data_IF_919383549482
#
_entry.id   IF_919383549482
#
_cell.length_a   1.000
_cell.length_b   1.000
_cell.length_c   1.000
_cell.angle_alpha   90.00
_cell.angle_beta   90.00
_cell.angle_gamma   90.00
#
_symmetry.space_group_name_H-M   'P 1'
#
loop_
_entity.id
_entity.type
_entity.pdbx_description
1 polymer ?
#
# COMPACT_ATOMS: atom_id res chain seq x y z
N UNK A 1 24.06 27.90 36.66
CA UNK A 1 23.62 27.11 35.92
C UNK A 1 24.57 25.68 35.08
N UNK A 2 24.11 24.76 35.28
CA UNK A 2 24.11 23.54 34.96
C UNK A 2 25.23 23.87 33.36
N UNK A 3 26.38 23.71 32.96
CA UNK A 3 27.24 24.05 32.04
C UNK A 3 26.91 22.49 30.70
N UNK A 4 25.43 22.88 29.99
CA UNK A 4 25.53 22.26 28.74
C UNK A 4 26.78 22.57 27.45
N UNK A 5 27.51 21.34 27.42
CA UNK A 5 28.34 21.40 26.29
C UNK A 5 27.89 20.75 24.84
N UNK A 6 27.90 21.08 23.87
CA UNK A 6 27.10 21.20 22.66
C UNK A 6 28.37 20.66 21.73
N UNK A 7 28.19 19.58 20.87
CA UNK A 7 29.24 19.34 19.98
C UNK A 7 28.23 19.18 18.47
N UNK A 8 28.85 20.23 17.52
CA UNK A 8 27.94 20.64 16.63
C UNK A 8 27.91 19.26 16.05
N UNK A 9 27.03 18.86 15.39
CA UNK A 9 26.84 17.77 13.92
C UNK A 9 27.26 18.12 12.52
N UNK A 10 27.85 17.48 12.19
CA UNK A 10 28.56 17.46 10.88
C UNK A 10 27.32 16.78 9.54
N UNK A 11 26.30 17.51 8.97
CA UNK A 11 25.53 16.60 8.17
C UNK A 11 25.75 15.75 7.07
N UNK A 12 27.34 16.43 6.53
CA UNK A 12 27.97 15.57 5.38
C UNK A 12 28.31 14.47 6.11
N UNK A 13 28.67 14.00 7.20
CA UNK A 13 29.60 12.56 7.75
C UNK A 13 29.26 12.54 9.05
N UNK A 14 28.02 12.93 9.72
CA UNK A 14 27.44 12.29 10.92
C UNK A 14 26.19 12.12 10.73
N UNK A 15 25.65 12.30 9.38
CA UNK A 15 24.01 12.49 9.29
C UNK A 15 24.18 10.97 8.20
N UNK A 16 22.91 9.83 8.34
CA UNK A 16 23.18 9.24 7.19
C UNK A 16 21.69 9.12 7.07
N UNK A 17 20.72 9.11 5.94
CA UNK A 17 19.76 8.56 5.69
C UNK A 17 19.55 6.99 5.59
N UNK A 18 18.86 6.44 5.82
CA UNK A 18 18.52 5.28 5.12
C UNK A 18 17.18 5.17 5.14
N UNK A 19 16.29 4.15 4.24
CA UNK A 19 14.79 3.47 4.08
C UNK A 19 15.10 2.42 4.05
N UNK A 20 13.89 1.58 4.98
CA UNK A 20 14.10 0.15 5.11
C UNK A 20 12.74 0.26 4.21
N UNK A 21 12.13 -0.90 3.86
CA UNK A 21 11.29 -1.35 3.29
C UNK A 21 10.98 -2.57 4.17
N UNK A 22 9.72 -2.05 5.15
CA UNK A 22 8.80 -4.12 5.54
C UNK A 22 7.55 -4.62 4.48
N UNK A 23 7.62 -5.83 4.78
CA UNK A 23 6.73 -5.97 3.96
C UNK A 23 6.12 -7.09 4.77
N UNK A 24 4.29 -6.82 4.74
CA UNK A 24 3.09 -8.20 5.58
C UNK A 24 2.73 -8.64 4.75
N UNK A 25 2.48 -9.73 4.79
CA UNK A 25 1.64 -10.79 3.48
C UNK A 25 0.29 -10.21 3.83
N UNK A 26 -0.27 -10.19 3.03
CA UNK A 26 -2.10 -9.80 2.98
C UNK A 26 -2.72 -10.58 2.16
N UNK A 27 -3.51 -11.28 2.72
CA UNK A 27 -4.22 -12.38 1.92
C UNK A 27 -5.72 -12.30 2.80
N UNK A 28 -6.60 -11.75 1.84
CA UNK A 28 -7.94 -11.83 2.12
C UNK A 28 -8.74 -12.74 1.10
N UNK A 29 -9.28 -13.97 1.91
CA UNK A 29 -9.80 -14.89 1.55
C UNK A 29 -11.10 -14.87 0.84
N UNK A 30 -11.84 -15.65 0.37
CA UNK A 30 -13.16 -15.76 -0.35
C UNK A 30 -14.31 -15.52 0.70
N UNK A 31 -13.70 -16.17 1.74
CA UNK A 31 -14.71 -16.54 2.71
C UNK A 31 -15.00 -14.90 3.40
N UNK A 32 -14.15 -14.29 3.13
CA UNK A 32 -14.30 -12.75 3.65
C UNK A 32 -15.36 -11.72 2.69
N UNK A 33 -14.83 -12.68 1.47
CA UNK A 33 -15.38 -11.63 0.13
C UNK A 33 -16.95 -12.25 -0.16
N UNK A 34 -17.35 -13.42 0.35
CA UNK A 34 -18.90 -14.46 0.29
C UNK A 34 -18.92 -14.82 1.29
N UNK A 35 -20.21 -14.99 1.24
CA UNK A 35 -20.86 -16.40 2.20
C UNK A 35 -20.55 -16.52 3.50
N UNK A 36 -19.40 -15.81 4.53
CA UNK A 36 -19.61 -15.70 5.80
C UNK A 36 -20.18 -15.25 6.57
N UNK A 37 -21.09 -13.83 6.43
CA UNK A 37 -21.57 -13.29 7.55
C UNK A 37 -23.20 -13.07 6.87
N UNK A 38 -24.04 -14.02 6.37
CA UNK A 38 -25.03 -13.88 6.08
C UNK A 38 -25.46 -14.80 4.97
N UNK A 39 -26.60 -14.54 4.72
CA UNK A 39 -27.31 -15.33 3.05
C UNK A 39 -26.74 -14.66 1.84
N UNK A 40 -26.04 -15.54 0.94
CA UNK A 40 -25.55 -14.93 -0.25
C UNK A 40 -27.03 -14.42 -0.91
N UNK A 41 -27.10 -12.98 -1.49
CA UNK A 41 -25.66 -12.20 -2.08
C UNK A 41 -25.62 -10.93 -1.23
N UNK A 42 -26.46 -10.71 -0.24
CA UNK A 42 -26.96 -9.86 1.34
C UNK A 42 -26.28 -10.14 2.19
N UNK A 43 -24.55 -10.36 2.11
CA UNK A 43 -24.01 -10.46 3.65
C UNK A 43 -23.88 -9.18 4.44
N UNK A 44 -23.82 -9.25 5.67
CA UNK A 44 -23.63 -8.17 6.35
C UNK A 44 -22.55 -7.20 6.70
N UNK A 45 -21.33 -7.62 5.93
CA UNK A 45 -20.07 -7.11 6.14
C UNK A 45 -19.68 -6.55 4.41
N UNK A 46 -21.15 -6.25 3.99
CA UNK A 46 -21.12 -5.90 2.17
C UNK A 46 -21.96 -4.96 2.32
N UNK A 47 -21.22 -3.72 2.31
CA UNK A 47 -22.54 -2.05 2.45
C UNK A 47 -22.28 -1.93 0.68
N UNK A 48 -23.67 -2.12 0.51
CA UNK A 48 -24.55 -1.43 -0.63
C UNK A 48 -25.15 0.16 -0.45
N UNK A 49 -24.41 0.94 -1.14
CA UNK A 49 -24.78 2.51 -1.39
C UNK A 49 -26.26 2.98 -1.74
N UNK A 50 -27.08 3.97 -1.39
CA UNK A 50 -27.96 4.33 -2.38
C UNK A 50 -27.54 4.99 -3.71
N UNK A 51 -26.68 5.35 -4.05
CA UNK A 51 -26.17 5.73 -5.06
C UNK A 51 -26.14 4.83 -5.92
N UNK A 52 -25.86 3.56 -5.63
CA UNK A 52 -25.63 2.00 -6.16
C UNK A 52 -24.17 2.26 -7.39
N UNK A 53 -22.60 3.02 -7.10
CA UNK A 53 -22.01 3.24 -8.21
C UNK A 53 -20.45 2.46 -7.24
N UNK A 54 -20.77 1.80 -6.59
CA UNK A 54 -19.64 0.93 -5.74
C UNK A 54 -20.51 0.29 -5.03
N UNK A 55 -19.24 -1.12 -4.25
CA UNK A 55 -19.49 -1.43 -2.92
C UNK A 55 -18.49 -2.09 -2.04
N UNK A 56 -18.67 -1.61 -0.71
CA UNK A 56 -17.38 -1.50 -0.05
C UNK A 56 -17.50 -3.48 0.94
N UNK A 57 -16.56 -3.57 0.97
CA UNK A 57 -16.77 -5.03 1.30
C UNK A 57 -15.33 -4.75 2.98
N UNK A 58 -15.82 -5.76 3.93
CA UNK A 58 -15.57 -4.64 5.32
C UNK A 58 -15.07 -6.56 6.10
N UNK A 59 -13.97 -6.40 6.83
CA UNK A 59 -14.05 -7.38 7.39
C UNK A 59 -15.06 -8.26 8.47
N UNK A 60 -15.71 -7.66 8.90
CA UNK A 60 -16.61 -7.40 10.07
C UNK A 60 -18.06 -7.00 9.56
N UNK A 61 -19.11 -7.42 9.92
CA UNK A 61 -19.97 -6.75 9.87
C UNK A 61 -20.38 -5.12 9.87
N UNK A 62 -21.09 -4.35 8.62
CA UNK A 62 -20.11 -3.05 8.67
C UNK A 62 -20.76 -1.74 9.36
N UNK A 63 -21.65 -2.59 10.34
CA UNK A 63 -22.52 -1.85 11.41
C UNK A 63 -21.88 -1.94 12.76
N UNK A 64 -20.82 -3.21 12.72
CA UNK A 64 -19.95 -3.63 13.91
C UNK A 64 -18.69 -2.08 14.13
N UNK A 65 -18.48 -1.39 15.56
CA UNK A 65 -17.60 -0.59 15.44
C UNK A 65 -15.99 -1.23 15.11
N UNK A 66 -15.84 -2.31 15.35
CA UNK A 66 -14.56 -3.32 14.74
C UNK A 66 -14.18 -3.44 13.30
N UNK A 67 -15.23 -2.96 12.69
CA UNK A 67 -15.61 -3.55 11.20
C UNK A 67 -14.49 -2.36 10.41
N UNK A 68 -13.23 -2.91 10.00
CA UNK A 68 -12.31 -2.26 8.79
C UNK A 68 -12.74 -2.56 7.20
N UNK A 69 -12.72 -1.59 7.06
CA UNK A 69 -13.11 -1.52 5.73
C UNK A 69 -11.96 -1.97 4.38
N UNK A 70 -11.99 -2.92 3.41
CA UNK A 70 -10.58 -3.65 2.89
C UNK A 70 -10.79 -3.30 1.78
N UNK A 71 -11.58 -3.46 0.91
CA UNK A 71 -11.97 -2.83 -0.74
C UNK A 71 -13.00 -3.06 -0.62
N UNK A 72 -13.47 -1.62 -2.26
CA UNK A 72 -14.46 -1.16 -2.54
C UNK A 72 -14.39 -1.75 -3.78
N UNK A 73 -15.80 -2.13 -4.76
CA UNK A 73 -15.55 -3.22 -5.88
C UNK A 73 -16.70 -2.05 -6.97
N UNK A 74 -16.36 -1.83 -8.24
CA UNK A 74 -16.90 -1.41 -9.06
C UNK A 74 -16.79 -1.94 -10.32
N UNK A 75 -17.80 -1.18 -11.25
CA UNK A 75 -17.43 -1.81 -12.43
C UNK A 75 -17.72 -0.99 -13.95
N UNK A 76 -17.39 -0.72 -14.71
CA UNK A 76 -17.32 0.64 -15.45
C UNK A 76 -16.99 -0.04 -17.37
N UNK A 77 -17.23 0.72 -18.46
CA UNK A 77 -16.78 0.40 -19.28
C UNK A 77 -16.75 1.81 -20.22
N UNK A 78 -15.59 2.01 -21.30
CA UNK A 78 -14.91 3.28 -21.70
C UNK A 78 -16.50 3.38 -23.05
N UNK A 79 -16.66 5.00 -23.31
CA UNK A 79 -17.32 4.90 -24.36
C UNK A 79 -17.50 4.77 -25.65
N UNK A 80 -16.30 3.65 -26.06
CA UNK A 80 -15.92 3.43 -27.04
C UNK A 80 -16.07 1.90 -27.47
N UNK A 81 -16.86 1.48 -26.05
CA UNK A 81 -16.78 -0.05 -26.05
C UNK A 81 -18.28 -0.47 -26.65
N UNK A 82 -18.28 -1.35 -27.18
CA UNK A 82 -19.62 -1.84 -28.22
C UNK A 82 -20.63 -1.70 -27.12
N UNK A 83 -20.75 -2.30 -26.12
CA UNK A 83 -21.57 -2.26 -24.85
C UNK A 83 -21.66 -0.96 -24.00
N UNK A 84 -21.39 -0.07 -24.82
CA UNK A 84 -21.96 1.51 -24.46
C UNK A 84 -23.24 2.21 -24.65
N UNK A 85 -24.29 1.13 -25.33
CA UNK A 85 -25.33 1.62 -25.94
C UNK A 85 -26.01 1.95 -25.10
N UNK A 86 -27.48 2.93 -25.16
CA UNK A 86 -28.02 3.61 -24.53
C UNK A 86 -29.10 3.05 -23.85
N UNK A 87 -29.25 1.87 -24.26
CA UNK A 87 -30.65 0.77 -23.82
C UNK A 87 -29.95 0.08 -22.31
N UNK A 88 -28.77 0.40 -21.91
CA UNK A 88 -28.14 -0.28 -20.69
C UNK A 88 -28.31 0.09 -19.66
N UNK A 89 -28.85 -0.58 -18.51
CA UNK A 89 -28.93 -0.65 -17.31
C UNK A 89 -27.54 0.32 -16.47
N UNK A 90 -28.16 1.22 -16.18
CA UNK A 90 -26.95 2.56 -15.57
C UNK A 90 -25.85 2.77 -16.40
N UNK A 91 -26.29 2.96 -18.04
CA UNK A 91 -25.32 3.25 -19.08
C UNK A 91 -24.09 4.14 -18.28
N UNK A 92 -25.10 5.59 -17.88
CA UNK A 92 -24.25 6.81 -17.75
C UNK A 92 -23.63 6.63 -16.68
N UNK A 93 -23.86 5.89 -15.66
CA UNK A 93 -23.19 5.69 -14.47
C UNK A 93 -22.13 4.86 -14.27
N UNK A 94 -21.99 3.94 -15.37
CA UNK A 94 -20.74 3.03 -15.87
C UNK A 94 -19.96 3.69 -16.65
N UNK A 95 -20.12 4.35 -17.30
CA UNK A 95 -19.36 5.04 -18.15
C UNK A 95 -18.60 6.06 -17.44
N UNK A 96 -19.29 6.59 -16.62
CA UNK A 96 -18.61 8.07 -15.61
C UNK A 96 -17.91 7.23 -14.53
N UNK A 97 -17.79 5.99 -14.06
CA UNK A 97 -16.83 5.21 -12.90
C UNK A 97 -15.70 4.87 -13.61
N UNK A 98 -15.46 4.40 -15.26
CA UNK A 98 -14.52 4.08 -15.85
C UNK A 98 -14.08 5.16 -16.05
N UNK A 99 -14.39 6.35 -16.11
CA UNK A 99 -13.62 7.38 -16.74
C UNK A 99 -13.00 8.35 -15.42
N UNK A 100 -13.40 8.21 -14.12
CA UNK A 100 -13.16 8.68 -13.05
C UNK A 100 -11.97 7.65 -12.87
N UNK A 101 -11.89 6.66 -12.78
CA UNK A 101 -10.49 5.61 -12.33
C UNK A 101 -9.61 5.49 -12.98
N UNK A 102 -9.96 5.76 -14.29
CA UNK A 102 -9.14 5.92 -15.69
C UNK A 102 -8.08 7.62 -15.63
N UNK A 103 -9.21 8.62 -15.20
CA UNK A 103 -8.90 9.95 -15.28
C UNK A 103 -7.94 10.17 -14.10
N UNK A 104 -8.25 9.41 -12.49
CA UNK A 104 -7.83 9.18 -11.18
C UNK A 104 -5.83 8.19 -11.54
N UNK A 105 -5.84 7.42 -12.32
CA UNK A 105 -4.87 6.72 -12.88
C UNK A 105 -3.70 6.95 -13.61
N UNK A 106 -4.46 7.22 -14.79
CA UNK A 106 -4.10 6.95 -15.97
C UNK A 106 -4.02 8.76 -16.50
N UNK A 107 -4.67 9.64 -16.19
CA UNK A 107 -4.88 11.33 -16.45
C UNK A 107 -5.43 11.05 -17.41
N UNK A 108 -4.87 12.59 -18.46
CA UNK A 108 -5.40 12.85 -20.06
C UNK A 108 -4.59 12.72 -20.83
N UNK A 109 -5.19 12.12 -22.06
CA UNK A 109 -4.26 11.99 -23.09
C UNK A 109 -4.72 13.23 -24.02
N UNK A 110 -4.41 14.24 -24.27
CA UNK A 110 -4.96 15.64 -24.87
C UNK A 110 -6.46 15.92 -24.12
N UNK A 111 -6.99 16.36 -24.70
CA UNK A 111 -8.73 16.04 -24.35
C UNK A 111 -9.82 15.20 -23.77
N UNK A 112 -9.66 13.94 -24.38
CA UNK A 112 -9.77 12.47 -23.58
C UNK A 112 -9.12 11.95 -22.63
N UNK A 113 -9.77 11.23 -21.86
CA UNK A 113 -9.27 10.22 -20.61
C UNK A 113 -8.76 8.97 -21.78
N UNK A 114 -7.28 8.68 -20.72
CA UNK A 114 -6.61 7.71 -21.08
C UNK A 114 -7.26 6.37 -20.82
N UNK A 115 -7.30 5.53 -21.62
CA UNK A 115 -8.42 4.30 -21.49
C UNK A 115 -6.84 3.12 -20.72
N UNK A 116 -7.44 2.32 -20.09
CA UNK A 116 -6.44 1.79 -19.80
C UNK A 116 -5.74 0.09 -20.69
N UNK A 117 -4.65 0.19 -20.47
CA UNK A 117 -3.80 -0.71 -21.91
C UNK A 117 -2.99 -2.28 -20.67
N UNK A 118 -3.39 -3.19 -21.39
CA UNK A 118 -2.62 -4.34 -20.57
C UNK A 118 -1.49 -4.96 -21.54
N UNK A 119 -0.74 -3.52 -22.37
CA UNK A 119 0.67 -4.24 -22.79
C UNK A 119 1.87 -3.48 -22.14
N UNK A 120 1.83 -1.97 -21.22
CA UNK A 120 2.33 -1.54 -21.15
C UNK A 120 3.17 -0.20 -21.95
N UNK A 121 2.43 -0.25 -22.92
CA UNK A 121 3.17 0.91 -24.05
C UNK A 121 2.42 2.24 -23.87
N UNK A 122 1.37 2.46 -23.54
CA UNK A 122 0.24 3.90 -23.48
C UNK A 122 -0.02 4.11 -24.95
N UNK A 123 -0.13 3.51 -25.58
CA UNK A 123 0.00 3.61 -27.15
C UNK A 123 -1.88 3.94 -27.86
N UNK A 124 -2.46 3.95 -27.11
CA UNK A 124 -3.40 3.82 -27.15
C UNK A 124 -4.41 2.51 -28.34
N UNK A 125 -3.63 1.26 -28.31
CA UNK A 125 -3.83 0.15 -28.70
C UNK A 125 -4.38 -1.22 -27.64
N UNK A 126 -5.15 -1.74 -28.45
CA UNK A 126 -5.09 -2.83 -27.57
C UNK A 126 -5.94 -2.45 -25.68
N UNK A 127 -7.23 -1.65 -25.93
CA UNK A 127 -7.38 -1.09 -24.72
C UNK A 127 -8.26 -2.20 -23.71
N UNK A 128 -8.31 -1.95 -22.68
CA UNK A 128 -9.19 -2.60 -21.58
C UNK A 128 -11.04 -1.83 -21.44
N UNK A 129 -11.71 -2.11 -22.24
CA UNK A 129 -12.90 -1.34 -22.76
C UNK A 129 -13.87 -2.01 -21.70
N UNK A 130 -13.89 -2.58 -21.27
CA UNK A 130 -14.47 -2.83 -19.97
C UNK A 130 -14.18 -3.53 -18.87
N UNK A 131 -14.22 -3.11 -17.65
CA UNK A 131 -13.40 -3.55 -16.30
C UNK A 131 -13.72 -3.52 -14.98
N UNK A 132 -13.57 -4.68 -14.43
CA UNK A 132 -14.10 -4.48 -12.97
C UNK A 132 -12.94 -3.53 -12.33
N UNK A 133 -13.23 -2.89 -10.98
CA UNK A 133 -12.22 -2.22 -10.14
C UNK A 133 -12.25 -2.47 -8.44
N UNK A 134 -10.97 -3.12 -8.43
CA UNK A 134 -11.19 -3.61 -7.02
C UNK A 134 -10.22 -2.33 -6.25
N UNK A 135 -10.62 -1.96 -5.00
CA UNK A 135 -9.54 -0.66 -5.06
C UNK A 135 -9.70 -0.92 -3.34
N UNK A 136 -8.11 -1.04 -3.16
CA UNK A 136 -7.56 -1.56 -1.96
C UNK A 136 -7.49 -0.29 -0.80
N UNK A 137 -8.19 -0.77 0.35
CA UNK A 137 -8.31 0.06 1.55
C UNK A 137 -6.34 0.44 2.12
N UNK A 138 -6.31 1.78 1.83
CA UNK A 138 -4.91 2.00 2.45
C UNK A 138 -4.43 1.63 3.86
N UNK A 139 -5.66 1.10 4.49
CA UNK A 139 -5.03 0.36 6.01
C UNK A 139 -4.04 -0.98 5.93
N UNK A 140 -4.17 -1.66 4.47
CA UNK A 140 -4.05 -2.89 4.15
C UNK A 140 -2.83 -2.29 3.14
N UNK A 141 -2.58 -1.72 2.43
CA UNK A 141 -1.93 -1.28 1.51
C UNK A 141 -0.56 -0.71 1.83
N UNK A 142 -1.01 0.30 3.22
CA UNK A 142 0.49 0.99 3.48
C UNK A 142 0.87 2.30 3.26
N UNK A 143 1.54 2.02 2.59
CA UNK A 143 2.33 2.74 1.20
C UNK A 143 2.20 2.55 0.11
N UNK A 144 2.30 1.18 -0.59
CA UNK A 144 2.04 0.78 -1.92
C UNK A 144 1.99 -1.18 -1.77
N UNK A 145 1.39 -1.46 -2.64
CA UNK A 145 1.65 -2.82 -2.72
C UNK A 145 3.21 -3.44 -3.17
N UNK A 146 3.51 -4.40 -2.38
CA UNK A 146 5.15 -4.79 -3.29
C UNK A 146 4.91 -5.43 -4.45
N UNK A 147 5.67 -4.96 -5.70
CA UNK A 147 5.79 -5.34 -7.54
C UNK A 147 6.31 -6.54 -6.73
N UNK A 148 5.63 -7.60 -8.32
CA UNK A 148 5.52 -8.97 -7.85
C UNK A 148 4.92 -9.83 -7.14
N UNK A 149 4.18 -9.13 -6.19
CA UNK A 149 3.53 -9.95 -4.86
C UNK A 149 1.95 -10.32 -5.54
N UNK A 150 1.57 -9.67 -6.18
CA UNK A 150 0.10 -9.46 -6.42
C UNK A 150 -0.34 -10.55 -7.22
N UNK A 151 -1.36 -11.38 -6.60
CA UNK A 151 -2.39 -12.44 -7.26
C UNK A 151 -3.68 -12.42 -6.82
N UNK A 152 -4.62 -12.41 -7.78
CA UNK A 152 -5.86 -12.87 -7.81
C UNK A 152 -6.64 -14.00 -8.43
N UNK A 153 -7.44 -15.04 -7.47
CA UNK A 153 -7.82 -16.28 -7.91
C UNK A 153 -8.97 -16.26 -8.49
N UNK A 154 -9.35 -16.28 -9.58
CA UNK A 154 -10.78 -16.30 -10.30
C UNK A 154 -11.55 -17.47 -10.34
N UNK A 155 -12.87 -17.40 -9.99
CA UNK A 155 -13.26 -18.99 -10.57
C UNK A 155 -13.98 -18.78 -11.65
N UNK A 156 -14.33 -19.73 -12.56
CA UNK A 156 -14.35 -19.87 -13.75
C UNK A 156 -15.00 -20.70 -13.90
N UNK A 157 -15.68 -21.74 -13.52
CA UNK A 157 -16.85 -22.73 -13.31
C UNK A 157 -17.89 -22.12 -12.92
N UNK A 158 -19.10 -23.00 -13.13
CA UNK A 158 -20.70 -22.47 -13.30
C UNK A 158 -21.01 -22.00 -12.22
N UNK A 159 -22.29 -21.02 -12.22
CA UNK A 159 -23.12 -20.50 -11.20
C UNK A 159 -22.58 -21.03 -9.33
N UNK A 160 -23.23 -22.46 -9.83
CA UNK A 160 -23.22 -23.09 -8.75
C UNK A 160 -22.40 -23.53 -7.82
N UNK A 161 -20.85 -23.84 -8.77
CA UNK A 161 -19.59 -24.17 -8.65
C UNK A 161 -18.63 -23.25 -8.95
N UNK A 162 -18.56 -22.09 -8.79
CA UNK A 162 -18.03 -21.43 -9.50
C UNK A 162 -16.26 -21.43 -9.00
N UNK A 163 -15.78 -22.20 -8.58
CA UNK A 163 -14.30 -22.72 -8.13
C UNK A 163 -13.93 -23.63 -8.95
N UNK A 164 -14.72 -24.50 -9.48
CA UNK A 164 -14.67 -26.08 -9.73
C UNK A 164 -13.41 -25.49 -11.19
N UNK A 165 -13.16 -24.63 -11.69
CA UNK A 165 -12.38 -24.27 -12.46
C UNK A 165 -12.00 -22.98 -12.08
N UNK A 166 -10.50 -22.69 -11.85
CA UNK A 166 -9.69 -21.43 -11.56
C UNK A 166 -8.87 -20.71 -12.60
N UNK A 167 -8.76 -19.42 -12.17
CA UNK A 167 -7.70 -18.55 -13.06
C UNK A 167 -7.01 -17.38 -12.36
N UNK A 168 -5.85 -17.85 -12.23
CA UNK A 168 -5.13 -17.17 -11.17
C UNK A 168 -4.07 -16.13 -12.17
N UNK A 169 -5.05 -14.84 -11.47
CA UNK A 169 -4.22 -13.21 -12.34
C UNK A 169 -3.12 -12.72 -11.56
N UNK A 170 -2.38 -12.85 -12.12
CA UNK A 170 -0.50 -12.14 -11.29
C UNK A 170 0.47 -11.51 -11.86
N UNK A 171 1.30 -10.41 -10.95
CA UNK A 171 2.31 -9.58 -12.05
C UNK A 171 3.62 -10.19 -11.37
N UNK A 172 3.93 -11.17 -11.70
CA UNK A 172 5.04 -12.38 -12.11
C UNK A 172 6.14 -11.38 -12.73
N UNK A 173 6.09 -10.39 -13.41
CA UNK A 173 7.11 -10.40 -14.39
C UNK A 173 7.55 -8.64 -13.49
N UNK A 174 7.05 -8.07 -12.68
CA UNK A 174 6.94 -6.74 -12.70
C UNK A 174 8.19 -7.11 -11.43
N UNK A 175 9.16 -5.78 -11.51
CA UNK A 175 10.31 -5.97 -10.65
C UNK A 175 10.48 -4.69 -10.08
N UNK A 176 11.28 -4.43 -9.21
CA UNK A 176 12.04 -3.60 -7.75
C UNK A 176 12.35 -2.33 -8.86
N UNK A 177 13.10 -2.95 -9.95
CA UNK A 177 13.80 -1.55 -10.42
C UNK A 177 13.58 -1.17 -11.85
N UNK A 178 12.12 -1.30 -11.94
CA UNK A 178 11.23 -1.05 -12.70
C UNK A 178 10.98 -1.97 -14.43
N UNK A 179 11.91 -2.64 -14.19
CA UNK A 179 11.60 -3.61 -15.30
C UNK A 179 9.92 -4.52 -15.44
N UNK A 180 9.33 -4.53 -16.54
CA UNK A 180 8.26 -5.03 -17.00
C UNK A 180 6.76 -4.08 -15.82
N UNK A 181 7.25 -2.69 -15.52
CA UNK A 181 6.20 -1.81 -15.00
C UNK A 181 6.57 -0.38 -15.87
N UNK A 182 5.45 0.01 -15.62
CA UNK A 182 5.25 1.37 -16.32
C UNK A 182 4.93 2.37 -15.23
N UNK A 183 5.08 4.30 -15.45
CA UNK A 183 4.51 4.83 -14.70
C UNK A 183 3.71 5.70 -15.28
N UNK A 184 2.68 6.37 -14.56
CA UNK A 184 1.44 7.20 -14.88
C UNK A 184 0.92 7.74 -13.81
N UNK A 185 -0.11 8.62 -13.92
CA UNK A 185 -0.40 9.24 -12.51
C UNK A 185 -0.36 8.61 -10.95
N UNK A 186 -1.45 8.01 -11.27
CA UNK A 186 -1.33 6.13 -10.30
C UNK A 186 -0.45 5.87 -9.90
N UNK A 187 0.52 6.45 -9.86
CA UNK A 187 2.40 5.36 -9.88
C UNK A 187 2.48 4.41 -11.19
N UNK A 188 3.36 3.53 -10.21
CA UNK A 188 3.67 2.58 -10.88
C UNK A 188 2.96 1.62 -11.47
N UNK A 189 2.73 0.57 -12.31
CA UNK A 189 2.05 -0.20 -12.44
C UNK A 189 2.44 -1.50 -13.09
N UNK A 190 1.76 -2.72 -13.17
CA UNK A 190 2.07 -3.55 -13.90
C UNK A 190 0.53 -4.50 -14.67
N UNK A 191 1.00 -5.20 -15.86
CA UNK A 191 -0.01 -5.93 -16.00
C UNK A 191 0.38 -7.39 -15.66
N UNK A 192 -1.30 -7.64 -15.23
CA UNK A 192 -1.73 -9.25 -15.24
C UNK A 192 -2.20 -9.82 -16.03
N UNK A 193 -1.01 -11.12 -15.73
CA UNK A 193 -0.99 -12.30 -16.59
C UNK A 193 -1.70 -13.76 -15.79
N UNK A 194 -2.32 -14.59 -16.94
CA UNK A 194 -2.83 -16.19 -16.07
C UNK A 194 -1.70 -16.53 -16.25
N UNK A 195 -0.67 -16.36 -16.31
CA UNK A 195 1.15 -17.61 -16.36
C UNK A 195 1.89 -16.84 -15.85
N UNK A 196 2.54 -17.40 -15.03
CA UNK A 196 4.24 -16.80 -14.82
C UNK A 196 5.17 -16.21 -15.81
N UNK A 197 5.12 -16.54 -16.69
CA UNK A 197 6.19 -16.26 -18.22
C UNK A 197 5.64 -14.47 -18.42
N UNK A 198 4.61 -14.53 -18.43
CA UNK A 198 3.65 -13.58 -18.75
C UNK A 198 3.55 -13.29 -20.08
N UNK A 199 3.20 -14.20 -20.48
CA UNK A 199 2.88 -14.50 -22.03
C UNK A 199 1.27 -14.36 -22.57
N UNK A 200 1.37 -14.20 -23.35
CA UNK A 200 0.00 -13.96 -23.54
C UNK A 200 -0.78 -12.91 -23.92
N UNK A 201 -2.24 -12.31 -24.11
CA UNK A 201 -2.92 -11.11 -23.31
C UNK A 201 -3.34 -11.00 -22.37
N UNK A 202 -2.84 -9.34 -22.00
CA UNK A 202 -2.94 -9.31 -20.20
C UNK A 202 -4.28 -9.20 -20.02
N UNK A 203 -4.43 -9.92 -18.97
CA UNK A 203 -6.37 -9.76 -18.16
C UNK A 203 -6.37 -8.74 -17.16
N UNK A 204 -5.37 -7.38 -17.33
CA UNK A 204 -5.50 -6.59 -16.05
C UNK A 204 -4.35 -5.65 -15.80
N UNK A 205 -4.24 -5.00 -14.93
CA UNK A 205 -3.43 -4.01 -14.65
C UNK A 205 -3.33 -3.99 -12.56
N UNK A 206 -2.21 -3.62 -12.30
CA UNK A 206 -2.62 -3.47 -10.64
C UNK A 206 -1.58 -1.98 -11.01
N UNK A 207 -2.38 -1.20 -9.85
CA UNK A 207 -1.62 0.11 -9.67
C UNK A 207 -0.83 0.21 -8.19
N UNK A 208 0.53 0.06 -8.02
CA UNK A 208 0.93 -0.48 -6.77
C UNK A 208 0.38 0.87 -5.65
N UNK A 209 1.12 1.75 -5.81
CA UNK A 209 0.83 3.34 -5.00
C UNK A 209 -0.46 3.51 -4.76
N UNK A 210 -1.23 3.70 -5.67
CA UNK A 210 -2.83 3.71 -5.86
C UNK A 210 -3.92 2.40 -4.75
N UNK A 211 -3.27 1.58 -4.83
CA UNK A 211 -3.82 0.44 -4.37
C UNK A 211 -4.45 -0.33 -5.05
N UNK A 212 -5.09 -0.17 -6.82
CA UNK A 212 -6.03 -0.53 -7.21
C UNK A 212 -5.30 -1.26 -8.70
N UNK A 213 -6.58 -3.12 -8.16
CA UNK A 213 -6.31 -3.51 -9.38
C UNK A 213 -7.91 -3.66 -10.34
N UNK A 214 -7.37 -3.01 -11.85
CA UNK A 214 -7.95 -3.24 -12.53
C UNK A 214 -8.03 -4.52 -13.53
N UNK A 215 -9.23 -5.21 -13.30
CA UNK A 215 -9.46 -6.54 -14.19
C UNK A 215 -10.23 -6.50 -15.35
N UNK A 216 -10.06 -6.89 -16.18
CA UNK A 216 -10.74 -6.66 -17.69
C UNK A 216 -11.74 -8.03 -17.51
N UNK A 217 -12.77 -7.67 -18.49
CA UNK A 217 -13.83 -8.45 -18.74
C UNK A 217 -13.59 -9.87 -19.24
N UNK A 218 -12.26 -9.52 -19.88
CA UNK A 218 -11.73 -10.57 -20.94
C UNK A 218 -11.61 -11.65 -19.62
N UNK A 219 -11.35 -11.75 -19.01
CA UNK A 219 -10.97 -12.60 -17.85
C UNK A 219 -11.70 -14.00 -17.48
N UNK A 220 -13.06 -13.80 -18.11
CA UNK A 220 -14.40 -14.63 -17.88
C UNK A 220 -14.87 -14.59 -19.16
N UNK A 221 -14.45 -14.47 -20.57
CA UNK A 221 -15.09 -14.70 -21.54
C UNK A 221 -14.75 -16.16 -21.57
N UNK A 222 -16.40 -16.76 -22.16
CA UNK A 222 -16.28 -18.44 -22.11
C UNK A 222 -16.97 -18.64 -21.35
N UNK A 223 -17.38 -17.47 -20.17
CA UNK A 223 -18.74 -18.12 -19.00
C UNK A 223 -19.65 -18.07 -19.42
N UNK A 224 -20.58 -18.53 -20.08
CA UNK A 224 -22.06 -18.51 -20.24
C UNK A 224 -22.95 -18.05 -18.63
N UNK A 225 -22.58 -18.56 -17.95
CA UNK A 225 -23.25 -18.18 -16.72
C UNK A 225 -22.45 -17.34 -15.69
N UNK A 226 -21.77 -16.28 -15.80
CA UNK A 226 -21.30 -15.40 -15.27
C UNK A 226 -21.74 -15.03 -13.67
N UNK A 227 -23.25 -14.42 -14.16
CA UNK A 227 -24.39 -14.14 -13.35
C UNK A 227 -25.64 -14.54 -13.03
N UNK A 228 -25.96 -14.72 -11.63
CA UNK A 228 -27.62 -15.21 -12.06
C UNK A 228 -28.87 -14.23 -11.86
N UNK A 229 -29.13 -14.52 -13.32
CA UNK A 229 -30.27 -13.06 -13.66
C UNK A 229 -31.47 -13.88 -13.26
N UNK A 230 -32.57 -12.33 -12.33
CA UNK A 230 -33.71 -12.72 -11.74
C UNK A 230 -35.01 -13.20 -12.77
N UNK A 231 -34.85 -12.56 -14.48
CA UNK A 231 -35.74 -13.19 -15.19
C UNK A 231 -35.49 -13.70 -16.24
N UNK A 232 -34.33 -14.46 -16.38
CA UNK A 232 -33.87 -15.21 -17.89
C UNK A 232 -32.76 -16.07 -17.55
N UNK A 233 -32.74 -16.10 -16.25
CA UNK A 233 -31.79 -17.37 -16.28
C UNK A 233 -30.46 -16.55 -16.67
N UNK A 234 -29.04 -17.73 -16.23
CA UNK A 234 -27.80 -17.09 -15.99
C UNK A 234 -27.15 -16.30 -17.23
N UNK A 235 -26.71 -15.34 -16.60
CA UNK A 235 -26.02 -14.25 -17.82
C UNK A 235 -24.75 -14.39 -18.03
N UNK A 236 -24.16 -14.47 -19.65
CA UNK A 236 -22.38 -14.14 -19.49
C UNK A 236 -22.06 -12.70 -19.18
N UNK A 237 -20.77 -12.66 -18.51
CA UNK A 237 -19.39 -11.59 -18.00
C UNK A 237 -20.76 -9.93 -19.16
N UNK A 238 -20.56 -10.01 -20.11
CA UNK A 238 -20.92 -8.83 -21.31
C UNK A 238 -22.62 -8.71 -20.93
N UNK A 239 -23.38 -9.90 -20.89
CA UNK A 239 -25.10 -9.90 -20.97
C UNK A 239 -25.37 -9.11 -19.67
N UNK A 240 -24.35 -9.32 -17.80
CA UNK A 240 -23.86 -8.90 -16.69
C UNK A 240 -24.10 -7.12 -16.98
N UNK A 241 -22.82 -6.78 -17.36
CA UNK A 241 -22.30 -5.46 -17.83
C UNK A 241 -23.53 -4.35 -18.74
N UNK A 242 -24.64 -5.40 -19.62
CA UNK A 242 -25.44 -4.44 -20.36
C UNK A 242 -26.96 -4.64 -19.13
N UNK A 243 -27.16 -5.83 -18.59
CA UNK A 243 -28.26 -5.73 -17.67
C UNK A 243 -28.48 -5.59 -16.39
N UNK A 244 -27.46 -5.96 -15.43
CA UNK A 244 -26.79 -5.80 -14.32
C UNK A 244 -27.09 -4.49 -13.93
N UNK A 245 -27.41 -3.82 -12.70
CA UNK A 245 -27.00 -3.16 -12.06
C UNK A 245 -24.94 -3.30 -11.70
N UNK A 246 -24.57 -2.22 -11.00
CA UNK A 246 -23.33 -2.23 -11.18
C UNK A 246 -23.01 -3.04 -9.76
N UNK A 247 -24.07 -2.95 -8.48
CA UNK A 247 -23.98 -3.69 -7.28
C UNK A 247 -24.08 -5.07 -7.67
N UNK A 248 -25.22 -5.70 -8.50
CA UNK A 248 -25.65 -6.61 -8.92
C UNK A 248 -24.48 -7.24 -9.88
N UNK A 249 -23.83 -6.29 -10.78
CA UNK A 249 -21.73 -7.08 -11.40
C UNK A 249 -20.90 -7.12 -10.13
N UNK A 250 -20.88 -6.08 -8.97
CA UNK A 250 -19.90 -6.79 -7.78
C UNK A 250 -20.54 -7.66 -7.16
N UNK A 251 -21.48 -8.17 -6.94
CA UNK A 251 -21.96 -9.70 -6.31
C UNK A 251 -21.75 -10.58 -7.35
N UNK A 252 -21.91 -10.59 -8.46
CA UNK A 252 -21.26 -11.28 -9.36
C UNK A 252 -20.03 -11.55 -9.36
N UNK A 253 -18.99 -10.65 -9.37
CA UNK A 253 -17.64 -10.48 -9.42
C UNK A 253 -17.38 -10.94 -8.21
N UNK A 254 -17.90 -10.97 -6.85
CA UNK A 254 -17.32 -11.37 -5.71
C UNK A 254 -17.25 -12.89 -5.45
N UNK A 255 -18.54 -13.39 -5.96
CA UNK A 255 -18.86 -14.71 -6.31
C UNK A 255 -18.09 -15.50 -6.43
N UNK A 256 -17.10 -14.62 -7.80
CA UNK A 256 -16.29 -15.47 -8.48
C UNK A 256 -14.64 -14.98 -7.97
N UNK A 257 -14.53 -14.33 -6.59
CA UNK A 257 -13.26 -14.22 -6.29
C UNK A 257 -12.62 -15.91 -5.21
N UNK A 258 -12.06 -16.22 -5.54
CA UNK A 258 -11.59 -17.05 -4.09
C UNK A 258 -10.60 -16.39 -3.84
N UNK A 259 -9.75 -15.84 -3.77
CA UNK A 259 -8.19 -15.45 -3.37
C UNK A 259 -8.28 -13.69 -3.80
N UNK A 260 -8.00 -13.23 -2.86
CA UNK A 260 -6.27 -11.77 -3.49
C UNK A 260 -5.23 -12.15 -2.02
N UNK A 261 -4.25 -12.01 -2.91
CA UNK A 261 -3.23 -11.80 -1.91
C UNK A 261 -2.38 -10.86 -2.59
N UNK A 262 -1.47 -10.44 -1.68
CA UNK A 262 -0.59 -9.34 -2.06
C UNK A 262 0.49 -9.11 -0.77
N UNK A 263 1.58 -8.71 -0.79
CA UNK A 263 2.40 -8.16 0.07
C UNK A 263 2.36 -6.90 0.28
N UNK A 264 2.05 -5.94 1.21
CA UNK A 264 2.43 -4.52 1.17
C UNK A 264 3.57 -4.20 1.60
N UNK A 265 4.04 -2.53 1.42
CA UNK A 265 5.08 -1.98 1.60
C UNK A 265 5.01 -0.92 2.91
N UNK A 266 5.40 -0.86 3.87
CA UNK A 266 5.42 -0.20 4.38
C UNK A 266 7.49 0.39 4.52
N UNK A 267 7.32 2.00 4.76
CA UNK A 267 8.46 2.49 3.89
C UNK A 267 8.91 3.63 5.65
N UNK A 268 9.51 2.77 6.34
CA UNK A 268 10.02 3.09 7.63
C UNK A 268 11.61 4.52 6.86
N UNK A 269 11.43 5.50 6.99
CA UNK A 269 12.31 6.74 7.15
C UNK A 269 12.88 6.43 8.07
N UNK A 270 14.50 6.11 8.28
CA UNK A 270 15.63 6.70 9.75
C UNK A 270 16.57 7.25 9.11
N UNK A 271 16.68 8.37 10.23
CA UNK A 271 17.71 9.25 10.13
C UNK A 271 18.54 8.91 11.12
N UNK A 272 19.88 8.57 10.91
CA UNK A 272 21.12 8.06 11.98
C UNK A 272 21.85 9.14 11.98
N UNK A 273 21.88 9.96 13.48
CA UNK A 273 23.05 10.65 13.81
C UNK A 273 24.16 9.69 13.99
N UNK A 274 25.37 10.18 14.06
CA UNK A 274 26.91 9.65 14.58
C UNK A 274 27.26 10.92 15.67
N UNK A 275 26.82 11.07 16.90
CA UNK A 275 27.10 11.67 18.00
C UNK A 275 29.16 11.15 18.24
N UNK A 276 29.41 12.00 18.12
CA UNK A 276 31.10 11.77 18.24
C UNK A 276 31.28 12.69 19.64
N UNK A 277 32.43 11.79 20.42
CA UNK A 277 32.67 12.34 21.12
C UNK A 277 33.48 12.45 21.75
N UNK A 278 34.82 13.24 20.70
CA UNK A 278 36.22 13.39 21.17
C UNK A 278 36.56 13.51 22.35
N UNK A 279 38.06 12.58 22.16
CA UNK A 279 38.92 12.31 23.78
C UNK A 279 39.29 13.63 24.46
N UNK A 280 38.99 14.98 24.21
CA UNK A 280 39.04 15.96 24.55
C UNK A 280 38.29 16.60 25.37
N UNK A 281 36.67 16.52 24.89
CA UNK A 281 35.63 16.88 25.28
C UNK A 281 34.88 16.23 26.20
N UNK A 282 33.57 16.55 26.60
CA UNK A 282 32.75 16.18 27.43
C UNK A 282 33.82 15.07 28.58
N UNK A 283 34.65 15.15 29.54
CA UNK A 283 35.34 14.70 30.53
C UNK A 283 34.46 15.09 31.91
N UNK A 284 33.79 15.75 32.16
CA UNK A 284 33.50 16.08 32.86
C UNK A 284 31.31 15.71 33.23
N UNK A 285 31.07 15.88 34.22
CA UNK A 285 29.63 15.69 34.54
C UNK A 285 28.72 16.82 35.36
N UNK A 286 27.83 16.77 34.89
CA UNK A 286 26.96 18.05 35.30
C UNK A 286 26.20 17.17 36.66
N UNK A 287 26.45 16.56 37.18
CA UNK A 287 25.92 15.97 38.05
C UNK A 287 26.45 17.24 39.64
N UNK A 288 25.53 16.91 40.89
CA UNK A 288 26.33 17.57 41.64
C UNK A 288 27.10 17.23 42.06
N UNK A 289 27.42 15.82 42.76
CA UNK A 289 28.92 15.21 42.92
C UNK A 289 29.67 15.37 42.16
N UNK A 290 30.02 16.07 41.09
CA UNK A 290 31.13 16.87 40.35
C UNK A 290 31.35 18.02 41.01
N UNK A 291 30.92 19.43 41.96
CA UNK A 291 31.83 20.42 42.07
C UNK A 291 31.31 20.13 43.61
N UNK A 292 32.49 21.28 43.79
CA UNK A 292 32.90 21.50 45.62
C UNK A 292 33.51 23.16 45.21
N UNK A 293 32.77 23.73 46.13
CA UNK A 293 33.41 25.66 46.39
C UNK A 293 32.98 25.75 44.82
N UNK A 294 32.14 25.62 44.31
CA UNK A 294 31.71 26.31 42.58
C UNK A 294 32.66 25.92 42.09
N UNK A 295 33.67 25.27 41.84
CA UNK A 295 34.33 24.73 40.90
C UNK A 295 34.03 23.32 40.53
N UNK A 296 34.10 22.95 39.34
CA UNK A 296 33.96 21.23 38.89
C UNK A 296 35.40 20.59 39.17
N UNK A 297 35.14 19.46 40.06
CA UNK A 297 35.62 18.80 40.84
C UNK A 297 35.67 17.30 39.99
N UNK A 298 36.24 16.57 38.92
CA UNK A 298 36.90 15.98 37.65
C UNK A 298 37.55 14.88 38.26
N UNK A 299 38.58 14.79 39.19
CA UNK A 299 39.75 14.29 39.85
C UNK A 299 39.60 14.13 41.13
N UNK A 300 39.51 12.85 42.28
CA UNK A 300 39.99 12.68 43.51
C UNK A 300 41.30 12.64 43.95
N UNK A 301 42.34 12.42 43.02
CA UNK A 301 43.80 12.35 43.31
C UNK A 301 44.19 12.86 41.88
N UNK A 302 44.98 13.79 41.87
CA UNK A 302 45.73 14.91 40.84
C UNK A 302 46.14 13.75 39.32
N UNK A 303 46.96 12.60 39.82
CA UNK A 303 47.49 11.96 39.15
C UNK A 303 46.08 10.68 38.22
N UNK A 304 44.78 11.24 38.97
CA UNK A 304 43.65 9.97 38.24
C UNK A 304 43.47 10.73 37.10
N UNK A 305 43.26 9.70 35.96
CA UNK A 305 42.78 10.18 34.81
C UNK A 305 41.04 10.45 34.92
N UNK A 306 40.62 11.84 34.66
CA UNK A 306 38.77 12.21 35.16
C UNK A 306 38.17 11.09 33.90
N UNK A 307 37.02 10.71 35.32
CA UNK A 307 36.21 9.53 34.44
C UNK A 307 34.44 10.47 34.42
N UNK A 308 34.16 9.74 33.32
CA UNK A 308 32.75 10.53 33.17
C UNK A 308 31.98 9.88 32.89
N UNK A 309 30.73 9.64 33.09
CA UNK A 309 29.65 8.42 32.32
C UNK A 309 28.58 9.97 31.47
N UNK A 310 28.06 8.97 30.47
CA UNK A 310 27.70 9.28 29.51
C UNK A 310 26.09 8.77 29.58
N UNK A 311 24.96 9.43 29.89
CA UNK A 311 23.62 8.44 29.88
C UNK A 311 22.88 9.42 29.39
N UNK A 312 23.00 9.54 28.32
CA UNK A 312 21.62 10.38 27.46
C UNK A 312 22.27 11.37 26.41
N UNK A 313 21.86 11.35 25.06
CA UNK A 313 22.27 12.27 24.31
C UNK A 313 20.61 12.96 23.78
N UNK A 314 21.40 14.25 24.05
CA UNK A 314 20.01 15.21 23.13
C UNK A 314 20.47 15.98 21.57
N UNK A 315 19.45 16.02 20.83
CA UNK A 315 19.41 16.77 19.39
C UNK A 315 18.82 18.05 20.04
N UNK A 316 19.70 19.13 19.97
CA UNK A 316 19.31 20.13 19.41
C UNK A 316 19.27 21.50 18.28
N UNK A 317 18.05 22.07 17.98
CA UNK A 317 18.47 22.69 16.75
C UNK A 317 19.24 24.24 17.00
N UNK A 318 19.13 24.84 16.16
CA UNK A 318 20.02 26.37 16.37
C UNK A 318 19.88 27.66 17.36
N UNK A 319 18.24 27.14 17.34
CA UNK A 319 17.70 27.92 18.74
C UNK A 319 17.64 27.49 20.18
N UNK A 320 18.55 26.58 20.19
CA UNK A 320 18.81 25.84 21.33
C UNK A 320 17.57 25.06 22.08
N UNK A 321 16.70 24.57 20.84
CA UNK A 321 15.40 23.50 21.30
C UNK A 321 15.64 22.42 21.24
N UNK A 322 15.12 21.97 22.32
CA UNK A 322 15.28 20.17 22.05
C UNK A 322 14.66 19.35 20.93
N UNK A 323 15.16 19.12 19.87
CA UNK A 323 14.00 18.32 19.25
C UNK A 323 13.86 16.49 19.52
N UNK A 324 15.19 15.86 19.93
CA UNK A 324 14.97 14.61 20.42
C UNK A 324 15.91 14.10 21.47
N UNK A 325 15.92 13.01 22.15
CA UNK A 325 16.29 12.23 23.54
C UNK A 325 16.77 11.03 23.42
N UNK A 326 17.30 10.57 23.70
CA UNK A 326 17.88 9.24 23.48
C UNK A 326 18.74 8.25 24.70
N UNK A 327 18.23 7.76 25.31
CA UNK A 327 18.59 7.47 26.74
C UNK A 327 19.73 5.99 26.47
N UNK A 328 20.42 6.12 26.65
CA UNK A 328 21.62 4.48 26.78
C UNK A 328 20.87 3.76 27.85
N UNK A 329 20.78 2.08 27.39
CA UNK A 329 20.81 1.32 28.23
C UNK A 329 21.39 1.52 29.69
N UNK A 330 22.78 1.47 28.74
CA UNK A 330 23.78 1.42 30.53
C UNK A 330 24.70 3.04 30.08
N UNK A 331 24.98 3.41 31.21
CA UNK A 331 25.81 4.66 31.40
C UNK A 331 27.14 4.26 30.45
N UNK A 332 27.86 4.81 29.61
CA UNK A 332 29.13 4.43 29.24
C UNK A 332 30.31 5.93 29.66
N UNK A 333 31.21 4.62 30.40
CA UNK A 333 32.36 5.15 30.85
C UNK A 333 33.24 5.99 29.53
N UNK A 334 33.43 7.24 30.16
CA UNK A 334 34.39 8.21 29.29
C UNK A 334 35.70 8.51 30.13
N UNK A 335 36.67 8.30 29.29
CA UNK A 335 37.99 9.03 30.17
C UNK A 335 38.56 9.41 28.75
N UNK A 336 39.66 10.70 29.08
CA UNK A 336 40.30 11.34 28.10
C UNK A 336 41.39 10.74 26.79
N UNK A 337 41.73 9.22 26.93
CA UNK A 337 42.09 8.56 26.19
C UNK A 337 41.50 7.71 25.09
N UNK A 338 40.44 8.07 24.98
CA UNK A 338 39.13 7.22 24.25
C UNK A 338 38.05 8.29 23.85
N UNK A 339 37.96 8.03 22.65
CA UNK A 339 37.23 8.61 21.46
C UNK A 339 35.82 7.46 21.38
N UNK A 340 34.35 7.88 21.82
CA UNK A 340 33.38 7.42 21.47
C UNK A 340 32.63 7.81 20.51
N UNK A 341 32.06 7.00 19.88
CA UNK A 341 30.75 7.68 18.77
C UNK A 341 28.91 6.54 19.19
N UNK A 342 28.29 7.73 19.38
CA UNK A 342 27.34 7.05 19.71
C UNK A 342 26.27 7.08 18.57
N UNK A 343 25.88 5.68 17.79
CA UNK A 343 24.56 5.81 16.55
C UNK A 343 23.49 6.10 17.30
N UNK A 344 22.92 7.11 17.34
CA UNK A 344 21.19 7.64 17.60
C UNK A 344 20.55 7.17 16.20
N UNK A 345 19.52 6.41 16.02
CA UNK A 345 18.55 6.44 15.39
C UNK A 345 17.08 7.00 15.47
N UNK A 346 16.73 7.83 14.84
CA UNK A 346 15.22 8.65 14.89
C UNK A 346 14.55 7.64 13.57
N UNK A 347 13.48 7.27 14.02
CA UNK A 347 12.46 6.65 13.00
C UNK A 347 11.57 7.68 12.74
N UNK A 348 10.72 7.91 11.99
CA UNK A 348 9.60 8.95 11.46
C UNK A 348 8.76 8.60 10.26
#
# INVERSE_FOLDING_TARGET
MPVRSFEPLNPSTDVTTTRTFLHEVIPVTGSIISGTYGTWPNDDNIKNYTHGMFQSVYDYPYLSSSANHIFDLTVGYATVSAISASAITQNAKKINMYNEVAQVLQGLSGSSVRLFEPDLKLDQSGTLDTAFFVTFSRLLTKDQIKKNSFSITLGLGGWTTPFAETKVLQDALARVNGSNTNNTIGGDYAVLYDNSSGTGSGYGVVFYQAGIAVISASAFLGISDFSSGAVVGNYSVTQSFETASISGSCDALRHRIDNIAYNNTTEINSSIYFCRVPHNKFNYSTNPTYVSGSKIRVKEVASDPPVSYITTVGLYNAANELLAVAKLSEPLKKTPSDELIIRVRTDY
#
